data_IF_171208758432
#
_entry.id   IF_171208758432
#
_cell.length_a   1.000
_cell.length_b   1.000
_cell.length_c   1.000
_cell.angle_alpha   90.00
_cell.angle_beta   90.00
_cell.angle_gamma   90.00
#
_symmetry.space_group_name_H-M   'P 1'
#
loop_
_entity.id
_entity.type
_entity.pdbx_description
1 polymer ?
#
# COMPACT_ATOMS: atom_id res chain seq x y z
N UNK A 1 28.89 -10.75 -25.37
CA UNK A 1 28.86 -11.49 -24.27
C UNK A 1 29.16 -10.65 -22.85
N UNK A 2 28.97 -11.14 -22.40
CA UNK A 2 29.14 -10.36 -20.94
C UNK A 2 30.55 -10.51 -21.15
N UNK A 3 31.14 -9.80 -20.91
CA UNK A 3 32.61 -9.68 -20.79
C UNK A 3 32.92 -9.00 -19.47
N UNK A 4 34.10 -9.18 -19.08
CA UNK A 4 34.74 -8.84 -18.37
C UNK A 4 34.19 -7.09 -17.58
N UNK A 5 33.89 -6.22 -18.97
CA UNK A 5 33.24 -5.24 -18.57
C UNK A 5 31.88 -5.02 -17.58
N UNK A 6 30.91 -5.91 -17.95
CA UNK A 6 30.07 -6.79 -17.63
C UNK A 6 30.29 -7.33 -15.78
N UNK A 7 31.20 -8.08 -15.81
CA UNK A 7 31.53 -8.70 -14.06
C UNK A 7 32.39 -7.38 -13.83
N UNK A 8 32.71 -6.52 -13.89
CA UNK A 8 32.76 -5.56 -13.00
C UNK A 8 32.16 -4.28 -12.79
N UNK A 9 31.57 -4.47 -13.75
CA UNK A 9 29.94 -3.35 -13.41
C UNK A 9 28.89 -4.55 -12.28
N UNK A 10 28.77 -5.71 -12.28
CA UNK A 10 28.28 -6.40 -11.39
C UNK A 10 28.54 -6.80 -10.04
N UNK A 11 29.80 -6.85 -9.57
CA UNK A 11 31.06 -6.25 -8.72
C UNK A 11 30.18 -5.02 -7.87
N UNK A 12 30.19 -4.25 -8.08
CA UNK A 12 29.52 -3.16 -7.43
C UNK A 12 27.51 -3.29 -7.36
N UNK A 13 27.49 -4.14 -7.70
CA UNK A 13 26.37 -4.20 -7.37
C UNK A 13 25.66 -4.94 -6.28
N UNK A 14 24.75 -4.55 -5.53
CA UNK A 14 24.13 -5.12 -4.42
C UNK A 14 22.74 -5.69 -4.41
N UNK A 15 22.76 -7.03 -4.15
CA UNK A 15 21.61 -7.83 -4.32
C UNK A 15 21.23 -8.20 -3.23
N UNK A 16 19.52 -7.74 -3.23
CA UNK A 16 19.21 -7.46 -1.84
C UNK A 16 18.77 -8.77 -1.53
N UNK A 17 18.40 -9.99 -0.54
CA UNK A 17 18.46 -10.67 -0.04
C UNK A 17 16.80 -11.35 -0.70
N UNK A 18 17.42 -12.48 -1.75
CA UNK A 18 15.72 -12.94 -1.87
C UNK A 18 14.59 -13.13 -0.85
N UNK A 19 14.74 -13.80 0.64
CA UNK A 19 13.45 -13.43 0.91
C UNK A 19 12.90 -12.16 1.54
N UNK A 20 13.96 -11.56 1.66
CA UNK A 20 13.11 -9.90 1.59
C UNK A 20 12.03 -9.92 0.06
N UNK A 21 13.03 -10.10 -0.90
CA UNK A 21 12.10 -9.61 -1.86
C UNK A 21 10.79 -10.42 -1.81
N UNK A 22 11.09 -11.69 -1.43
CA UNK A 22 9.60 -12.33 -1.64
C UNK A 22 8.53 -11.84 -0.82
N UNK A 23 8.95 -11.27 0.22
CA UNK A 23 7.88 -10.67 1.10
C UNK A 23 7.85 -9.06 0.67
N UNK A 24 8.32 -8.80 0.06
CA UNK A 24 8.27 -7.09 -0.20
C UNK A 24 6.96 -7.58 -1.16
N UNK A 25 7.37 -8.40 -2.57
CA UNK A 25 6.36 -8.64 -3.41
C UNK A 25 5.05 -8.95 -2.76
N UNK A 26 4.68 -10.02 -1.88
CA UNK A 26 3.78 -10.60 -1.55
C UNK A 26 2.73 -9.36 -0.41
N UNK A 27 3.45 -8.37 -0.12
CA UNK A 27 3.17 -7.01 0.31
C UNK A 27 2.32 -5.77 -0.66
N UNK A 28 3.57 -5.87 -2.23
CA UNK A 28 2.68 -5.12 -2.60
C UNK A 28 1.34 -5.68 -3.53
N UNK A 29 1.70 -7.09 -3.59
CA UNK A 29 0.53 -7.95 -4.23
C UNK A 29 -0.81 -7.39 -3.54
N UNK A 30 -0.32 -7.06 -2.19
CA UNK A 30 -1.51 -6.69 -0.95
C UNK A 30 -2.19 -5.70 -1.67
N UNK A 31 -1.56 -4.82 -1.73
CA UNK A 31 -1.79 -3.36 -2.05
C UNK A 31 -2.38 -3.16 -3.42
N UNK A 32 -2.53 -3.89 -4.56
CA UNK A 32 -2.52 -4.24 -5.76
C UNK A 32 -3.49 -4.44 -5.97
N UNK A 33 -4.47 -3.31 -5.70
CA UNK A 33 -6.18 -3.80 -6.24
C UNK A 33 -6.71 -2.13 -5.64
N UNK A 34 -7.55 -2.35 -7.26
CA UNK A 34 -8.42 -0.75 -6.92
C UNK A 34 -8.98 0.08 -5.29
N UNK A 35 -9.98 -1.46 -4.69
CA UNK A 35 -10.27 -0.59 -3.95
C UNK A 35 -9.43 -0.28 -2.57
N UNK A 36 -7.99 -1.04 -2.27
CA UNK A 36 -7.27 -0.89 -1.48
C UNK A 36 -6.57 0.08 -1.98
N UNK A 37 -6.17 0.26 -3.03
CA UNK A 37 -5.24 1.54 -3.25
C UNK A 37 -6.15 2.79 -3.03
N UNK A 38 -7.77 3.02 -3.14
CA UNK A 38 -8.51 4.21 -3.15
C UNK A 38 -8.60 4.15 -1.18
N UNK A 39 -8.69 3.28 -0.83
CA UNK A 39 -8.60 3.16 0.41
C UNK A 39 -7.23 3.69 0.99
N UNK A 40 -6.66 3.63 1.04
CA UNK A 40 -4.81 3.91 1.14
C UNK A 40 -4.96 5.56 1.04
N UNK A 41 -5.22 6.02 -0.19
CA UNK A 41 -5.21 7.07 -0.66
C UNK A 41 -5.67 7.94 -0.04
N UNK A 42 -7.10 7.56 0.82
CA UNK A 42 -8.05 8.14 1.80
C UNK A 42 -7.36 8.66 2.91
N UNK A 43 -7.10 7.07 3.51
CA UNK A 43 -6.02 7.12 4.89
C UNK A 43 -5.18 7.89 5.01
N UNK A 44 -3.98 8.26 3.67
CA UNK A 44 -2.88 9.23 4.04
C UNK A 44 -3.54 10.55 4.09
N UNK A 45 -4.99 10.77 3.81
CA UNK A 45 -5.36 12.34 4.10
C UNK A 45 -5.81 12.52 5.78
N UNK A 46 -6.59 11.67 6.15
CA UNK A 46 -7.12 11.33 7.02
C UNK A 46 -7.52 10.14 7.88
N UNK A 47 -7.60 9.98 9.20
CA UNK A 47 -8.44 8.78 9.48
C UNK A 47 -9.99 8.77 9.18
N UNK A 48 -10.27 7.15 9.01
CA UNK A 48 -10.99 7.46 8.44
C UNK A 48 -12.56 5.42 9.51
N UNK A 49 -13.45 5.97 9.88
CA UNK A 49 -13.98 5.00 9.92
C UNK A 49 -14.64 4.08 8.91
N UNK A 50 -14.95 2.34 9.20
CA UNK A 50 -15.26 1.44 8.35
C UNK A 50 -16.49 1.82 7.75
N UNK A 51 -17.19 2.63 8.02
CA UNK A 51 -18.45 2.92 6.83
C UNK A 51 -18.91 3.88 6.30
N UNK A 52 -17.56 4.83 6.44
CA UNK A 52 -16.95 6.27 5.63
C UNK A 52 -16.47 5.29 4.30
N UNK A 53 -15.76 4.63 4.54
CA UNK A 53 -14.02 3.77 3.97
C UNK A 53 -15.07 3.03 2.71
N UNK A 54 -16.31 2.36 2.70
CA UNK A 54 -17.06 1.52 2.30
C UNK A 54 -18.01 2.48 1.37
N UNK A 55 -18.50 3.90 1.63
CA UNK A 55 -19.22 4.68 1.12
C UNK A 55 -18.38 4.87 -0.25
N UNK A 56 -17.03 5.58 0.08
CA UNK A 56 -15.88 6.31 -0.48
C UNK A 56 -15.89 4.80 -1.42
N UNK A 57 -15.47 3.89 -1.26
CA UNK A 57 -15.06 2.69 -2.38
C UNK A 57 -16.39 1.90 -3.43
N UNK A 58 -17.36 2.54 -2.60
CA UNK A 58 -18.95 2.01 -3.22
C UNK A 58 -19.02 0.37 -3.15
N UNK A 59 -18.78 -0.36 -2.23
CA UNK A 59 -18.88 -1.16 -1.54
C UNK A 59 -19.57 -1.66 -0.64
N UNK A 60 -19.93 -2.55 -0.19
CA UNK A 60 -21.06 -3.23 1.38
C UNK A 60 -19.60 -2.60 2.41
N UNK A 61 -19.63 -2.99 3.88
CA UNK A 61 -19.25 -2.52 4.99
C UNK A 61 -18.33 -3.91 5.13
N UNK A 62 -19.50 -5.06 5.03
CA UNK A 62 -18.68 -6.02 5.26
C UNK A 62 -17.18 -6.56 4.34
N UNK A 63 -17.04 -6.45 2.95
CA UNK A 63 -16.34 -6.45 2.20
C UNK A 63 -15.22 -5.42 1.89
N UNK A 64 -15.62 -3.54 3.23
CA UNK A 64 -14.38 -2.82 3.19
C UNK A 64 -13.65 -3.20 4.54
N UNK A 65 -14.44 -4.05 5.36
CA UNK A 65 -13.80 -4.55 6.67
C UNK A 65 -12.96 -5.80 5.96
N UNK A 66 -12.92 -6.34 5.55
CA UNK A 66 -12.06 -7.65 4.79
C UNK A 66 -10.75 -7.17 4.28
N UNK A 67 -11.38 -5.86 3.35
CA UNK A 67 -9.67 -5.21 2.21
C UNK A 67 -9.24 -4.58 3.97
N UNK A 68 -9.67 -3.54 4.78
CA UNK A 68 -9.20 -3.35 5.52
C UNK A 68 -8.32 -4.25 6.34
N UNK A 69 -9.19 -5.38 6.71
CA UNK A 69 -8.38 -5.92 7.64
C UNK A 69 -7.14 -6.81 7.45
N UNK A 70 -6.67 -6.85 6.20
CA UNK A 70 -6.14 -7.84 5.37
C UNK A 70 -4.40 -6.78 5.02
N UNK A 71 -5.41 -5.39 5.28
CA UNK A 71 -4.01 -4.22 4.90
C UNK A 71 -3.77 -4.37 6.31
N UNK A 72 -4.02 -4.32 7.16
CA UNK A 72 -4.13 -3.91 8.60
C UNK A 72 -2.96 -5.58 9.22
N UNK A 73 -3.53 -6.72 8.74
CA UNK A 73 -2.47 -7.65 9.26
C UNK A 73 -1.18 -8.25 8.26
N UNK A 74 -0.96 -6.67 7.75
CA UNK A 74 0.04 -7.44 6.39
C UNK A 74 0.20 -5.81 7.35
N UNK A 75 0.43 -5.24 8.50
CA UNK A 75 1.04 -4.29 8.75
C UNK A 75 0.81 -2.80 8.12
N UNK A 76 0.49 -3.02 7.48
CA UNK A 76 -0.20 -1.84 6.54
C UNK A 76 -0.64 -0.66 7.23
N UNK A 77 -2.00 -0.92 7.80
CA UNK A 77 -2.67 -0.27 8.71
C UNK A 77 -3.03 -0.22 10.25
N UNK A 78 -3.31 0.51 10.44
CA UNK A 78 -3.77 0.00 12.53
C UNK A 78 -5.00 0.32 12.55
N UNK A 79 -5.69 0.60 13.75
CA UNK A 79 -6.71 0.85 13.92
C UNK A 79 -6.74 1.25 15.22
N UNK A 80 -8.29 2.09 15.74
CA UNK A 80 -8.44 1.89 17.30
C UNK A 80 -10.14 2.31 17.06
N UNK A 81 -10.63 1.39 18.09
CA UNK A 81 -12.31 1.19 18.47
C UNK A 81 -12.25 2.95 19.38
N UNK A 82 -13.49 3.69 18.94
CA UNK A 82 -14.45 5.01 19.14
C UNK A 82 -15.19 4.66 19.34
N UNK A 83 -16.19 4.06 20.84
CA UNK A 83 -17.10 3.70 20.93
C UNK A 83 -17.56 2.52 20.29
N UNK A 84 -18.82 2.71 18.75
CA UNK A 84 -19.16 1.79 18.07
C UNK A 84 -17.99 1.67 17.18
N UNK A 85 -17.69 2.60 16.41
CA UNK A 85 -16.77 2.60 15.75
C UNK A 85 -15.43 2.47 15.58
N UNK A 86 -15.14 1.67 14.24
CA UNK A 86 -13.37 1.37 14.30
C UNK A 86 -13.00 2.19 13.42
N UNK A 87 -11.95 3.27 13.47
CA UNK A 87 -10.97 4.01 12.65
C UNK A 87 -9.73 3.65 12.35
N UNK A 88 -9.73 3.14 11.11
CA UNK A 88 -8.79 3.00 10.70
C UNK A 88 -7.48 4.14 10.46
N UNK A 89 -6.25 3.44 10.15
CA UNK A 89 -5.08 5.29 9.86
C UNK A 89 -4.01 4.38 9.46
N UNK A 90 -3.00 4.68 8.47
CA UNK A 90 -1.94 4.33 8.21
C UNK A 90 -0.94 4.56 8.88
N UNK A 91 -0.48 3.02 9.17
CA UNK A 91 0.67 2.39 10.31
C UNK A 91 2.15 2.56 9.54
N UNK A 92 2.02 2.19 7.62
CA UNK A 92 3.46 2.09 7.57
C UNK A 92 3.80 3.55 6.59
N UNK A 93 4.65 4.00 7.05
CA UNK A 93 5.00 5.91 6.15
C UNK A 93 5.34 5.06 5.07
N UNK A 94 5.98 4.35 4.70
CA UNK A 94 6.54 4.37 2.85
C UNK A 94 5.02 4.13 2.30
N UNK A 95 3.37 3.90 2.48
CA UNK A 95 2.87 4.06 1.95
C UNK A 95 2.54 5.40 1.25
N UNK A 96 2.91 6.10 1.52
CA UNK A 96 2.78 7.70 1.39
C UNK A 96 3.75 7.57 -0.29
N UNK A 97 4.99 7.22 -0.15
CA UNK A 97 5.91 7.27 -1.29
C UNK A 97 5.08 6.33 -2.18
N UNK A 98 4.68 5.12 -2.21
CA UNK A 98 3.94 4.49 -3.06
C UNK A 98 3.03 4.79 -3.82
N UNK A 99 2.01 5.81 -2.79
CA UNK A 99 0.67 6.43 -3.52
C UNK A 99 1.17 7.76 -4.37
N UNK A 100 2.15 8.55 -3.68
CA UNK A 100 2.69 9.46 -4.93
C UNK A 100 3.07 9.28 -5.97
N UNK A 101 3.77 7.91 -6.06
CA UNK A 101 4.29 7.38 -7.13
C UNK A 101 3.09 7.58 -8.11
N UNK A 102 1.81 6.59 -7.61
CA UNK A 102 0.88 5.88 -8.42
C UNK A 102 0.15 7.30 -8.50
N UNK A 103 -0.20 8.65 -7.78
CA UNK A 103 -0.50 9.54 -8.53
C UNK A 103 0.32 10.21 -9.69
N UNK A 104 1.34 10.29 -9.26
CA UNK A 104 2.27 11.29 -10.63
C UNK A 104 2.31 10.42 -12.01
N UNK A 105 1.98 9.16 -11.73
CA UNK A 105 2.67 8.84 -12.91
C UNK A 105 1.01 7.87 -13.19
N UNK A 106 -0.22 7.95 -13.31
CA UNK A 106 -1.33 7.73 -13.22
C UNK A 106 -3.12 8.84 -13.50
N UNK A 107 -2.29 9.70 -12.34
CA UNK A 107 -3.37 11.01 -12.09
C UNK A 107 -2.90 11.94 -12.05
N UNK A 108 -1.22 12.41 -13.12
CA UNK A 108 -1.20 13.75 -13.19
C UNK A 108 -2.40 14.61 -13.92
N UNK A 109 -1.98 15.62 -13.33
CA UNK A 109 -3.35 16.74 -13.04
C UNK A 109 -2.97 17.73 -14.61
N UNK A 110 -3.66 17.83 -15.69
CA UNK A 110 -3.12 19.01 -16.60
C UNK A 110 -3.36 20.23 -16.00
N UNK A 111 -2.15 20.88 -16.63
CA UNK A 111 -2.25 22.22 -15.89
C UNK A 111 -2.38 23.39 -17.10
#
# INVERSE_FOLDING_TARGET
>A
MPDALSRAHVKKIEILDNGALELAAECLRTIAHPCRLRMIHVLLQEECPVGELADLCAIPSHMASEHLRLLKDRGLLGSRREGRKIYYHIAEQALASIMDCVERRFFRKEE
#
